data_IF_238983313205
#
_entry.id   IF_238983313205
#
_cell.length_a   1.000
_cell.length_b   1.000
_cell.length_c   1.000
_cell.angle_alpha   90.00
_cell.angle_beta   90.00
_cell.angle_gamma   90.00
#
_symmetry.space_group_name_H-M   'P 1'
#
loop_
_entity.id
_entity.type
_entity.pdbx_description
1 polymer ?
#
# COMPACT_ATOMS: atom_id res chain seq x y z
N UNK A 1 -25.52 7.50 -5.40
CA UNK A 1 -25.64 6.30 -6.26
C UNK A 1 -24.89 5.28 -5.66
N UNK A 2 -25.57 3.94 -5.41
CA UNK A 2 -24.73 2.87 -4.85
C UNK A 2 -23.66 2.63 -4.95
N UNK A 3 -22.73 2.28 -4.45
CA UNK A 3 -21.74 2.07 -4.76
C UNK A 3 -20.95 0.84 -4.04
N UNK A 4 -19.57 0.22 -4.38
CA UNK A 4 -18.74 -0.84 -3.96
C UNK A 4 -17.72 -0.85 -3.84
N UNK A 5 -16.74 -0.64 -2.82
CA UNK A 5 -15.09 -1.13 -3.11
C UNK A 5 -14.77 -2.39 -2.96
N UNK A 6 -14.29 -2.24 -3.96
CA UNK A 6 -13.45 -3.57 -4.14
C UNK A 6 -12.53 -4.29 -3.40
N UNK A 7 -11.74 -5.41 -3.91
CA UNK A 7 -10.42 -5.71 -3.15
C UNK A 7 -9.62 -5.13 -3.63
N UNK A 8 -8.64 -4.50 -2.25
CA UNK A 8 -7.27 -4.18 -3.10
C UNK A 8 -6.23 -4.42 -3.89
N UNK A 9 -5.25 -3.43 -4.95
CA UNK A 9 -4.34 -4.12 -5.31
C UNK A 9 -3.10 -3.70 -4.71
N UNK A 10 -1.56 -4.42 -4.82
CA UNK A 10 -0.60 -4.85 -3.92
C UNK A 10 0.10 -3.19 -3.87
N UNK A 11 -0.74 -2.57 -4.29
CA UNK A 11 -0.48 -0.66 -3.86
C UNK A 11 -1.66 -0.18 -2.24
N UNK A 12 -2.53 -1.04 -2.21
CA UNK A 12 -3.64 -0.62 -0.99
C UNK A 12 -4.54 -0.07 -2.15
N UNK A 13 -4.96 0.34 -3.57
CA UNK A 13 -5.56 1.22 -4.02
C UNK A 13 -6.85 0.24 -4.67
N UNK A 14 -7.84 0.41 -3.95
CA UNK A 14 -9.26 0.01 -3.46
C UNK A 14 -9.78 0.57 -4.83
N UNK A 15 -10.62 -0.51 -5.63
CA UNK A 15 -11.09 -0.33 -7.44
C UNK A 15 -12.61 0.29 -6.70
N UNK A 16 -13.09 1.23 -7.11
CA UNK A 16 -15.06 1.80 -6.93
C UNK A 16 -15.85 1.71 -8.06
N UNK A 17 -16.72 0.73 -7.89
CA UNK A 17 -17.55 0.13 -8.76
C UNK A 17 -19.00 0.62 -8.37
N UNK A 18 -19.78 1.28 -9.77
CA UNK A 18 -21.30 1.37 -9.42
C UNK A 18 -21.69 0.18 -10.36
N UNK A 19 -23.29 -0.05 -10.39
CA UNK A 19 -24.19 -0.95 -11.15
C UNK A 19 -23.86 -0.68 -12.88
N UNK A 20 -23.35 0.34 -13.40
CA UNK A 20 -22.84 0.48 -14.58
C UNK A 20 -21.64 0.59 -14.92
N UNK A 21 -20.33 0.22 -13.82
CA UNK A 21 -19.17 -0.09 -14.01
C UNK A 21 -18.12 0.64 -13.26
N UNK A 22 -16.64 0.27 -13.23
CA UNK A 22 -15.91 1.25 -12.69
C UNK A 22 -15.58 2.30 -12.73
N UNK A 23 -15.74 3.41 -11.55
CA UNK A 23 -15.66 4.72 -11.63
C UNK A 23 -14.41 5.80 -11.31
N UNK A 24 -13.74 4.24 -10.28
CA UNK A 24 -12.29 5.16 -9.81
C UNK A 24 -11.24 4.17 -8.81
N UNK A 25 -10.41 4.57 -8.13
CA UNK A 25 -10.19 3.68 -7.35
C UNK A 25 -9.46 4.99 -5.98
N UNK A 26 -9.46 4.37 -4.52
CA UNK A 26 -9.03 5.36 -3.58
C UNK A 26 -8.53 4.61 -2.46
N UNK A 27 -7.30 4.93 -2.20
CA UNK A 27 -6.16 5.15 -1.91
C UNK A 27 -5.68 5.85 -0.49
N UNK A 28 -5.01 5.64 0.91
CA UNK A 28 -4.69 5.94 1.57
C UNK A 28 -3.09 6.55 1.80
N UNK A 29 -3.31 7.73 2.18
CA UNK A 29 -1.27 8.30 1.55
C UNK A 29 -1.32 9.14 2.89
N UNK A 30 -0.53 8.86 4.13
CA UNK A 30 0.00 9.59 5.12
C UNK A 30 -1.29 10.54 5.91
N UNK A 31 -2.44 9.12 6.09
CA UNK A 31 -3.33 9.86 7.26
C UNK A 31 -4.69 10.22 5.74
N UNK A 32 -4.89 10.54 5.01
CA UNK A 32 -5.76 10.71 4.34
C UNK A 32 -5.74 9.94 3.15
N UNK A 33 -7.38 9.94 3.10
CA UNK A 33 -7.78 9.29 1.38
C UNK A 33 -7.94 10.25 0.14
N UNK A 34 -7.77 9.49 -0.70
CA UNK A 34 -7.39 9.74 -2.16
C UNK A 34 -8.64 9.11 -3.31
N UNK A 35 -9.29 10.38 -3.83
CA UNK A 35 -10.21 9.29 -4.79
C UNK A 35 -8.97 9.73 -6.30
N UNK A 36 -9.18 8.87 -7.15
CA UNK A 36 -8.70 8.97 -8.30
C UNK A 36 -9.81 8.58 -9.72
N UNK A 37 -10.30 9.34 -10.44
CA UNK A 37 -11.47 9.32 -11.03
C UNK A 37 -11.27 8.06 -12.85
N UNK A 38 -11.57 7.56 -12.36
CA UNK A 38 -12.06 6.78 -13.99
C UNK A 38 -12.09 7.91 -15.26
N UNK A 39 -10.84 7.19 -16.26
CA UNK A 39 -10.82 8.08 -17.31
C UNK A 39 -9.95 8.95 -17.33
N UNK A 40 -10.01 10.18 -16.21
CA UNK A 40 -9.25 11.71 -16.14
C UNK A 40 -7.71 11.37 -15.25
N UNK A 41 -7.73 10.13 -14.09
CA UNK A 41 -7.05 10.07 -13.61
C UNK A 41 -6.31 11.69 -12.57
N UNK A 42 -7.66 12.38 -12.47
CA UNK A 42 -8.03 13.15 -11.28
C UNK A 42 -8.05 12.50 -9.87
N UNK A 43 -7.14 13.11 -9.27
CA UNK A 43 -6.65 12.75 -7.53
C UNK A 43 -7.64 14.37 -6.59
N UNK A 44 -8.03 13.38 -5.99
CA UNK A 44 -9.05 14.65 -4.92
C UNK A 44 -8.66 14.18 -3.79
N UNK A 45 -8.55 14.61 -3.10
CA UNK A 45 -8.08 14.46 -1.33
C UNK A 45 -9.27 14.53 -0.61
N UNK A 46 -9.34 13.22 0.46
CA UNK A 46 -10.45 13.87 1.70
C UNK A 46 -9.90 13.36 2.71
N UNK A 47 -9.81 14.36 3.41
CA UNK A 47 -9.58 14.11 5.23
C UNK A 47 -10.66 13.30 5.71
N UNK A 48 -9.80 12.44 6.47
CA UNK A 48 -10.10 11.06 7.25
C UNK A 48 -10.66 12.12 8.87
N UNK A 49 -11.31 11.38 9.54
CA UNK A 49 -11.82 11.90 10.84
C UNK A 49 -11.78 10.47 11.59
N UNK A 50 -11.61 10.41 13.41
CA UNK A 50 -11.93 9.40 14.25
C UNK A 50 -13.07 8.39 13.52
N UNK A 51 -14.41 9.43 13.22
CA UNK A 51 -15.47 8.47 12.97
C UNK A 51 -15.76 7.66 11.49
N UNK A 52 -14.28 8.40 10.55
CA UNK A 52 -14.95 7.91 9.02
C UNK A 52 -13.34 8.09 8.57
N UNK A 53 -12.72 6.78 8.31
CA UNK A 53 -11.19 7.05 8.02
C UNK A 53 -10.52 8.04 7.07
N UNK A 54 -11.86 8.18 6.16
CA UNK A 54 -11.85 8.69 4.41
C UNK A 54 -11.88 7.80 3.43
N UNK A 55 -11.88 6.37 3.61
CA UNK A 55 -12.15 5.45 2.68
C UNK A 55 -13.57 5.59 1.77
N UNK A 56 -14.25 5.45 3.12
CA UNK A 56 -15.75 5.58 2.25
C UNK A 56 -16.63 6.92 1.88
N UNK A 57 -15.43 8.10 2.22
CA UNK A 57 -16.13 9.42 1.97
C UNK A 57 -15.59 10.02 0.52
N UNK A 58 -14.04 9.33 0.65
CA UNK A 58 -13.57 9.22 -1.13
C UNK A 58 -14.39 8.29 -1.97
N UNK A 59 -15.08 7.25 -2.08
CA UNK A 59 -15.65 6.14 -2.72
C UNK A 59 -16.64 7.25 -2.95
N UNK A 60 -17.43 7.77 -1.85
CA UNK A 60 -18.41 8.15 -1.91
C UNK A 60 -18.95 9.37 -2.83
N UNK A 61 -18.01 10.20 -3.01
CA UNK A 61 -17.38 11.55 -3.39
C UNK A 61 -17.71 10.88 -5.23
N UNK A 62 -16.62 9.97 -5.76
CA UNK A 62 -16.51 9.08 -7.22
C UNK A 62 -17.85 8.65 -7.35
N UNK A 63 -18.82 8.03 -6.03
CA UNK A 63 -20.22 7.62 -6.53
C UNK A 63 -21.01 8.59 -6.97
N UNK A 64 -20.81 10.05 -6.54
CA UNK A 64 -21.80 10.87 -6.45
C UNK A 64 -21.40 11.97 -8.02
N UNK A 65 -20.29 11.71 -8.27
CA UNK A 65 -19.61 12.32 -9.58
C UNK A 65 -20.17 11.40 -10.86
N UNK A 66 -20.09 10.23 -10.46
CA UNK A 66 -20.61 9.08 -11.80
C UNK A 66 -22.11 9.55 -11.61
N UNK A 67 -22.95 9.62 -10.31
CA UNK A 67 -24.69 10.43 -10.73
C UNK A 67 -24.87 11.30 -11.34
N UNK A 68 -23.62 12.34 -11.40
CA UNK A 68 -23.95 13.84 -11.85
C UNK A 68 -23.53 13.44 -13.30
N UNK A 69 -23.30 12.57 -13.83
CA UNK A 69 -22.06 12.26 -15.03
C UNK A 69 -20.93 13.16 -15.72
N UNK A 70 -20.29 13.25 -14.84
CA UNK A 70 -18.83 14.19 -14.19
C UNK A 70 -17.90 12.97 -14.63
N UNK A 71 -18.27 11.46 -14.36
CA UNK A 71 -17.60 9.87 -14.51
C UNK A 71 -17.96 9.10 -15.34
N UNK A 72 -17.66 8.90 -16.59
CA UNK A 72 -18.66 7.76 -17.37
C UNK A 72 -18.25 6.39 -16.72
N UNK A 73 -18.51 5.81 -16.41
CA UNK A 73 -18.39 3.96 -16.07
C UNK A 73 -18.04 3.56 -17.15
N UNK A 74 -16.46 3.02 -16.79
CA UNK A 74 -16.06 1.92 -17.76
C UNK A 74 -15.74 0.21 -17.05
N UNK A 75 -15.52 -0.58 -18.22
CA UNK A 75 -15.03 -1.87 -17.04
C UNK A 75 -13.65 -1.35 -16.76
N UNK A 76 -13.49 -2.14 -15.51
CA UNK A 76 -12.39 -1.78 -14.86
C UNK A 76 -10.97 -2.33 -15.39
N UNK A 77 -10.02 -1.56 -15.16
CA UNK A 77 -9.27 -1.96 -15.88
C UNK A 77 -7.94 -2.91 -15.22
N UNK A 78 -7.74 -3.42 -15.79
CA UNK A 78 -6.21 -4.71 -15.66
C UNK A 78 -5.42 -4.48 -14.24
N UNK A 79 -5.45 -4.85 -13.21
CA UNK A 79 -5.11 -4.47 -11.82
C UNK A 79 -3.60 -3.89 -12.59
N UNK A 80 -3.37 -3.33 -12.20
CA UNK A 80 -1.43 -2.80 -12.29
C UNK A 80 -0.88 -3.80 -11.32
N UNK A 81 -0.44 -4.80 -10.55
CA UNK A 81 0.62 -5.16 -10.44
C UNK A 81 1.66 -3.94 -10.37
N UNK A 82 2.23 -3.16 -9.48
CA UNK A 82 3.92 -2.81 -9.11
C UNK A 82 4.58 -3.75 -10.02
N UNK A 83 5.19 -3.68 -11.30
CA UNK A 83 6.02 -3.63 -11.98
C UNK A 83 7.01 -4.22 -10.84
N UNK A 84 7.29 -5.28 -10.31
CA UNK A 84 8.57 -5.29 -9.66
C UNK A 84 9.69 -5.10 -10.54
N UNK A 85 10.22 -3.46 -10.05
CA UNK A 85 10.99 -3.43 -10.65
C UNK A 85 12.26 -4.13 -10.31
N UNK A 86 13.34 -4.78 -11.11
CA UNK A 86 14.49 -5.51 -11.03
C UNK A 86 14.90 -4.93 -9.68
N UNK A 87 15.49 -3.30 -9.30
CA UNK A 87 15.85 -2.61 -8.57
C UNK A 87 14.74 -1.28 -8.45
N UNK A 88 13.88 -1.66 -7.28
CA UNK A 88 12.91 -0.39 -6.69
C UNK A 88 13.62 0.77 -6.69
N UNK A 89 13.09 1.95 -7.13
CA UNK A 89 13.84 3.12 -6.09
C UNK A 89 13.70 3.03 -4.79
N UNK A 90 14.42 4.18 -4.43
CA UNK A 90 14.77 4.53 -2.97
C UNK A 90 13.34 4.99 -2.13
N UNK A 91 12.90 5.91 -2.50
CA UNK A 91 11.55 6.66 -2.49
C UNK A 91 10.37 6.14 -3.11
N UNK A 92 9.08 5.74 -2.59
CA UNK A 92 8.11 5.92 -3.68
C UNK A 92 7.67 7.19 -4.19
N UNK A 93 7.04 7.05 -5.22
CA UNK A 93 7.22 8.30 -6.06
C UNK A 93 6.26 9.43 -5.49
N UNK A 94 5.29 9.30 -4.69
CA UNK A 94 4.79 9.81 -4.00
C UNK A 94 5.39 10.63 -2.86
N UNK A 95 6.64 10.02 -2.20
CA UNK A 95 7.53 10.86 -1.05
C UNK A 95 8.28 12.41 -1.76
N UNK A 96 8.13 12.84 -1.09
CA UNK A 96 8.96 14.26 -1.26
C UNK A 96 10.70 13.78 -1.25
N UNK A 97 11.65 14.05 -2.32
CA UNK A 97 12.61 13.68 -2.83
C UNK A 97 13.63 14.60 -1.99
N UNK A 98 13.94 14.65 -0.45
CA UNK A 98 15.05 15.48 0.21
C UNK A 98 15.74 14.52 1.03
N UNK A 99 17.01 14.77 1.79
CA UNK A 99 18.22 14.13 2.60
C UNK A 99 17.30 13.20 3.56
N UNK A 100 16.14 14.42 4.39
CA UNK A 100 15.71 13.38 5.40
C UNK A 100 15.03 11.94 5.12
N UNK A 101 14.01 12.44 4.28
CA UNK A 101 13.52 11.28 2.90
C UNK A 101 14.19 10.21 3.31
N UNK A 102 15.41 10.52 2.15
CA UNK A 102 16.51 9.14 2.16
C UNK A 102 17.25 8.55 2.68
N UNK A 103 17.61 9.39 3.77
CA UNK A 103 18.03 8.73 5.07
C UNK A 103 17.16 7.69 5.63
N UNK A 104 15.79 8.42 6.21
CA UNK A 104 14.73 7.64 6.73
C UNK A 104 14.56 6.16 5.61
N UNK A 105 14.55 5.73 4.45
CA UNK A 105 14.49 4.84 3.23
C UNK A 105 15.74 4.26 3.85
N UNK A 106 16.51 4.69 3.64
CA UNK A 106 18.14 3.77 3.71
C UNK A 106 18.20 3.17 5.31
N UNK A 107 17.94 3.76 6.47
CA UNK A 107 17.40 3.44 7.80
C UNK A 107 16.68 2.08 7.53
N UNK A 108 15.24 2.50 6.93
CA UNK A 108 14.08 1.59 7.06
C UNK A 108 14.19 0.04 6.35
N UNK A 109 15.41 0.33 4.90
CA UNK A 109 15.41 -0.74 4.17
C UNK A 109 16.64 -1.59 5.06
N UNK A 110 17.72 -1.30 5.44
CA UNK A 110 19.01 -1.66 6.36
C UNK A 110 18.14 -2.74 7.78
N UNK A 111 17.27 -2.11 8.56
CA UNK A 111 16.19 -2.80 9.57
C UNK A 111 15.47 -3.92 8.84
N UNK A 112 14.98 -3.71 7.53
CA UNK A 112 13.98 -4.97 7.28
C UNK A 112 14.87 -6.07 6.33
N UNK A 113 15.96 -5.47 5.92
CA UNK A 113 16.59 -6.23 5.39
C UNK A 113 17.89 -8.08 6.77
N UNK A 114 18.07 -6.73 7.80
CA UNK A 114 18.57 -7.26 8.70
C UNK A 114 17.30 -8.47 9.25
N UNK A 115 16.26 -8.37 8.98
CA UNK A 115 15.05 -8.97 9.25
C UNK A 115 14.55 -10.00 8.80
N UNK A 116 14.98 -10.25 7.33
CA UNK A 116 15.14 -11.21 6.30
C UNK A 116 13.72 -11.01 5.35
N UNK A 117 13.32 -9.26 5.25
CA UNK A 117 12.55 -8.89 4.06
C UNK A 117 13.45 -7.88 3.30
N UNK A 118 12.82 -8.03 1.71
CA UNK A 118 13.36 -7.37 0.74
C UNK A 118 12.11 -6.52 -0.01
N UNK A 119 12.67 -5.07 -0.01
CA UNK A 119 12.06 -4.36 -0.34
C UNK A 119 11.66 -4.26 -1.99
N UNK A 120 10.24 -4.51 -2.48
CA UNK A 120 9.46 -4.60 -4.09
C UNK A 120 9.20 -3.43 -4.45
N UNK A 121 9.09 -2.38 -2.95
CA UNK A 121 8.55 -0.87 -3.82
C UNK A 121 9.33 0.01 -2.99
N UNK A 122 9.50 1.29 -3.33
CA UNK A 122 10.47 2.31 -2.93
C UNK A 122 9.67 2.46 -1.47
N UNK A 123 10.41 3.37 -0.23
CA UNK A 123 9.50 3.58 0.60
C UNK A 123 8.78 4.30 0.39
N UNK A 124 7.86 3.93 1.26
CA UNK A 124 6.50 4.83 1.57
C UNK A 124 6.20 5.70 2.37
N UNK A 125 7.50 5.94 3.41
CA UNK A 125 7.24 6.24 4.61
C UNK A 125 6.40 5.73 5.93
N UNK A 126 6.27 5.90 6.83
CA UNK A 126 6.17 5.14 8.36
C UNK A 126 4.92 4.79 8.22
N UNK A 127 3.60 5.49 7.64
CA UNK A 127 2.19 4.98 8.27
C UNK A 127 1.37 4.62 6.48
N UNK A 128 2.20 4.16 5.46
CA UNK A 128 1.85 3.83 4.29
C UNK A 128 2.30 2.20 4.04
N UNK A 129 1.77 1.59 3.27
CA UNK A 129 1.30 -0.04 2.95
C UNK A 129 2.48 0.09 2.32
N UNK A 130 3.73 -0.84 2.53
CA UNK A 130 5.13 -1.30 1.75
C UNK A 130 5.45 -2.81 1.27
N UNK A 131 5.19 -2.66 -0.13
CA UNK A 131 5.59 -4.19 -0.60
C UNK A 131 6.73 -4.46 -0.26
N UNK A 132 7.08 -5.73 0.61
CA UNK A 132 8.29 -6.12 1.22
C UNK A 132 7.76 -7.82 0.48
N UNK A 133 8.95 -8.38 -0.10
CA UNK A 133 9.25 -10.03 0.06
C UNK A 133 9.78 -10.46 1.38
N UNK A 134 9.26 -11.50 1.89
CA UNK A 134 10.02 -12.44 2.91
C UNK A 134 10.83 -13.37 2.42
N UNK A 135 11.95 -13.50 2.89
CA UNK A 135 12.82 -14.76 2.98
C UNK A 135 12.06 -15.80 2.35
N UNK A 136 10.99 -15.97 2.69
CA UNK A 136 9.93 -17.36 2.19
C UNK A 136 9.55 -17.46 0.75
N UNK A 137 9.84 -16.06 0.18
CA UNK A 137 9.71 -15.66 -1.15
C UNK A 137 8.33 -15.03 -1.41
N UNK A 138 7.17 -15.16 -0.10
CA UNK A 138 5.87 -14.58 -0.20
C UNK A 138 5.76 -13.24 -0.23
N UNK A 139 5.48 -12.31 -0.70
CA UNK A 139 5.28 -10.79 -1.20
C UNK A 139 4.02 -10.47 0.03
N UNK A 140 4.35 -9.59 0.69
CA UNK A 140 2.93 -8.79 1.84
C UNK A 140 3.42 -7.59 1.94
N UNK A 141 1.99 -6.90 2.16
CA UNK A 141 2.31 -5.74 2.68
C UNK A 141 2.64 -5.41 3.77
N UNK A 142 3.26 -4.66 4.19
CA UNK A 142 3.31 -4.29 5.91
C UNK A 142 3.76 -2.92 5.99
N UNK A 143 3.90 -2.22 7.12
CA UNK A 143 3.92 -0.65 7.56
C UNK A 143 5.13 -0.41 8.37
N UNK A 144 5.90 0.10 7.98
CA UNK A 144 6.95 0.49 8.54
C UNK A 144 6.87 0.57 10.24
N UNK A 145 5.70 1.51 10.23
CA UNK A 145 5.76 1.94 11.93
C UNK A 145 5.15 0.45 12.57
N UNK A 146 4.86 -0.62 12.03
CA UNK A 146 4.58 -1.62 12.34
C UNK A 146 5.77 -2.51 12.55
N UNK A 147 7.13 -2.60 11.37
CA UNK A 147 8.23 -3.78 11.41
C UNK A 147 8.76 -3.01 12.38
N UNK A 148 9.30 -1.53 12.47
CA UNK A 148 10.41 -1.03 13.72
C UNK A 148 9.88 -1.21 15.17
N UNK A 149 8.72 -1.61 15.33
CA UNK A 149 7.96 -1.80 16.94
C UNK A 149 7.59 -0.60 17.29
N UNK A 150 6.59 -1.06 17.89
CA UNK A 150 5.66 0.63 18.78
C UNK A 150 5.89 0.91 20.13
N UNK A 151 5.91 2.01 20.05
CA UNK A 151 6.44 2.34 21.78
C UNK A 151 7.65 1.98 22.71
N UNK A 152 8.90 1.44 22.01
CA UNK A 152 9.49 1.42 22.74
C UNK A 152 9.82 -0.01 22.78
N UNK A 153 8.47 -0.87 22.39
CA UNK A 153 8.57 -2.38 22.48
C UNK A 153 9.74 -2.42 21.19
N UNK A 154 10.29 -4.09 21.06
CA UNK A 154 11.00 -4.99 20.47
C UNK A 154 10.05 -5.25 18.78
N UNK A 155 10.58 -5.45 18.01
CA UNK A 155 9.84 -5.91 16.63
C UNK A 155 9.45 -7.27 17.27
N UNK A 156 8.01 -7.49 16.42
CA UNK A 156 7.99 -9.12 16.81
C UNK A 156 8.69 -9.97 15.82
N UNK A 157 9.02 -10.89 15.78
CA UNK A 157 9.90 -11.93 15.21
C UNK A 157 8.60 -12.63 14.81
N UNK A 158 7.45 -12.75 14.47
CA UNK A 158 6.38 -12.81 14.03
C UNK A 158 6.29 -12.18 12.42
N UNK A 159 6.70 -12.93 11.12
CA UNK A 159 6.69 -11.98 10.12
C UNK A 159 5.10 -12.09 9.39
N UNK A 160 4.41 -12.93 8.98
CA UNK A 160 3.50 -13.17 7.98
C UNK A 160 2.91 -14.83 8.81
N UNK A 161 1.03 -14.84 8.46
CA UNK A 161 0.77 -16.30 8.52
C UNK A 161 1.51 -16.92 6.97
N UNK A 162 1.60 -17.99 7.67
CA UNK A 162 2.23 -19.42 6.92
C UNK A 162 3.87 -19.07 6.34
N UNK A 163 4.24 -18.14 7.06
CA UNK A 163 5.91 -18.42 7.05
C UNK A 163 6.88 -19.15 7.29
N UNK A 164 7.32 -20.28 6.13
CA UNK A 164 8.16 -21.25 6.32
C UNK A 164 9.54 -20.87 6.73
N UNK A 165 10.08 -19.47 6.57
CA UNK A 165 10.99 -19.43 7.07
C UNK A 165 11.78 -19.30 8.45
N UNK A 166 10.91 -19.32 9.22
CA UNK A 166 11.03 -19.86 10.50
C UNK A 166 11.36 -21.18 10.68
N UNK A 167 10.99 -22.24 10.00
CA UNK A 167 11.40 -23.69 10.14
C UNK A 167 12.53 -23.98 9.17
N UNK A 168 13.16 -23.23 8.70
CA UNK A 168 14.74 -22.46 8.04
C UNK A 168 16.02 -22.63 8.69
N UNK A 169 15.97 -22.32 10.35
CA UNK A 169 16.70 -21.89 11.07
C UNK A 169 17.26 -23.26 11.83
N UNK A 170 16.69 -24.11 11.02
CA UNK A 170 17.42 -25.38 11.45
C UNK A 170 18.04 -26.28 10.79
N UNK A 171 19.02 -25.64 9.72
CA UNK A 171 19.38 -26.79 8.91
C UNK A 171 21.75 -26.65 9.58
N UNK A 172 21.26 -27.90 10.64
CA UNK A 172 22.41 -27.96 11.06
C UNK A 172 23.86 -27.70 9.93
N UNK A 173 24.61 -27.06 9.68
CA UNK A 173 25.69 -27.26 8.93
C UNK A 173 26.38 -28.84 9.63
N UNK A 174 26.19 -29.53 8.91
CA UNK A 174 27.06 -31.22 9.08
C UNK A 174 28.08 -31.55 8.34
N UNK A 175 29.33 -32.39 8.48
CA UNK A 175 29.84 -32.17 9.32
C UNK A 175 31.60 -31.53 8.69
#
# INVERSE_FOLDING_TARGET
MKHRIGEPNTECRYPVHVAAGFIGEVFRWHGDWFAVEAGTGEETRHKGSRKDPGKEKAAAYLATRAGSGLITPTAAPPVKDPQALAEPPLLHPRMKDNDEARDAARAAIAFIGARGWTPISGYPGSDNPWLVRCRCGTDVMRYWSHLRGRNGAEPSAHRHDGCTARDQATAPKTP
#
